data_IF_122392888085
#
_entry.id   IF_122392888085
#
_cell.length_a   1.000
_cell.length_b   1.000
_cell.length_c   1.000
_cell.angle_alpha   90.00
_cell.angle_beta   90.00
_cell.angle_gamma   90.00
#
_symmetry.space_group_name_H-M   'P 1'
#
loop_
_entity.id
_entity.type
_entity.pdbx_description
1 polymer ?
#
# COMPACT_ATOMS: atom_id res chain seq x y z
N UNK A 1 2.22 63.06 13.72
CA UNK A 1 1.94 61.95 13.45
C UNK A 1 2.77 61.36 14.29
N UNK A 2 2.23 60.41 15.64
CA UNK A 2 3.23 59.90 16.36
C UNK A 2 3.73 58.62 15.31
N UNK A 3 4.69 58.24 14.79
CA UNK A 3 4.98 56.81 14.29
C UNK A 3 5.29 55.65 15.49
N UNK A 4 4.60 54.90 15.65
CA UNK A 4 4.72 53.90 16.25
C UNK A 4 6.21 53.46 16.13
N UNK A 5 6.89 53.51 17.73
CA UNK A 5 8.09 52.92 17.47
C UNK A 5 7.85 51.81 18.05
N UNK A 6 7.92 50.54 17.24
CA UNK A 6 8.53 49.62 17.53
C UNK A 6 9.61 49.25 17.84
N UNK A 7 9.88 49.38 19.50
CA UNK A 7 11.04 49.16 20.17
C UNK A 7 11.10 47.98 19.92
N UNK A 8 12.62 47.50 19.60
CA UNK A 8 13.05 45.88 20.07
C UNK A 8 12.22 45.40 21.36
N UNK A 9 11.80 44.50 20.87
CA UNK A 9 11.57 43.05 22.27
C UNK A 9 11.83 41.65 20.94
N UNK A 10 13.51 41.63 20.64
CA UNK A 10 13.81 40.54 19.81
C UNK A 10 13.52 39.03 20.60
N UNK A 11 11.96 39.01 20.80
CA UNK A 11 11.34 37.59 21.24
C UNK A 11 11.75 36.44 19.88
N UNK A 12 13.22 36.23 20.02
CA UNK A 12 13.69 35.20 19.01
C UNK A 12 12.85 33.90 18.57
N UNK A 13 11.38 34.40 18.16
CA UNK A 13 11.10 33.37 17.19
C UNK A 13 11.71 33.18 15.73
N UNK A 14 12.69 31.77 15.90
CA UNK A 14 13.43 31.28 14.85
C UNK A 14 12.88 30.77 13.99
N UNK A 15 12.27 31.81 12.77
CA UNK A 15 11.08 31.41 11.85
C UNK A 15 11.97 30.08 11.31
N UNK A 16 13.35 30.21 10.83
CA UNK A 16 14.04 29.20 9.70
C UNK A 16 13.87 27.83 10.89
N UNK A 17 14.47 27.38 12.14
CA UNK A 17 13.94 26.73 12.82
C UNK A 17 13.05 26.09 13.12
N UNK A 18 11.96 26.66 13.00
CA UNK A 18 10.65 25.81 12.83
C UNK A 18 10.48 25.71 11.80
N UNK A 19 10.77 26.39 10.73
CA UNK A 19 10.11 25.67 9.17
C UNK A 19 11.20 24.28 9.49
N UNK A 20 12.07 24.37 10.04
CA UNK A 20 13.26 23.12 9.56
C UNK A 20 12.66 21.97 10.83
N UNK A 21 12.23 22.53 11.70
CA UNK A 21 11.36 21.41 12.27
C UNK A 21 10.29 20.74 11.70
N UNK A 22 9.66 21.73 11.13
CA UNK A 22 8.16 21.20 10.83
C UNK A 22 8.35 20.26 9.53
N UNK A 23 9.77 20.51 8.57
CA UNK A 23 9.88 19.55 7.22
C UNK A 23 9.85 18.33 8.25
N UNK A 24 11.25 18.44 8.91
CA UNK A 24 11.56 16.91 9.67
C UNK A 24 10.29 15.97 10.47
N UNK A 25 9.08 16.95 10.73
CA UNK A 25 8.07 16.21 10.99
C UNK A 25 7.51 15.85 9.99
N UNK A 26 7.10 16.46 9.00
CA UNK A 26 6.71 15.84 7.66
C UNK A 26 7.42 14.70 7.04
N UNK A 27 8.73 15.01 6.83
CA UNK A 27 9.41 13.39 6.51
C UNK A 27 9.40 12.45 7.14
N UNK A 28 9.17 12.61 8.40
CA UNK A 28 9.29 11.19 9.93
C UNK A 28 7.57 10.55 9.40
N UNK A 29 7.01 11.23 9.19
CA UNK A 29 5.52 11.15 9.02
C UNK A 29 5.53 10.41 7.85
N UNK A 30 6.27 10.63 6.42
CA UNK A 30 5.73 9.81 5.23
C UNK A 30 6.88 8.58 5.49
N UNK A 31 7.69 8.81 6.06
CA UNK A 31 8.71 7.82 6.20
C UNK A 31 7.94 6.69 7.05
N UNK A 32 6.88 6.52 8.08
CA UNK A 32 5.87 5.83 8.96
C UNK A 32 5.32 5.62 8.07
N UNK A 33 4.37 6.26 7.24
CA UNK A 33 3.36 6.12 6.98
C UNK A 33 3.96 4.76 5.57
N UNK A 34 5.19 4.84 4.47
CA UNK A 34 5.58 4.09 3.91
C UNK A 34 6.44 2.71 4.51
N UNK A 35 6.57 2.98 5.66
CA UNK A 35 6.76 1.64 6.19
C UNK A 35 5.11 0.98 6.93
N UNK A 36 4.58 1.48 6.90
CA UNK A 36 3.26 0.98 7.20
C UNK A 36 2.50 0.62 5.83
N UNK A 37 2.91 1.29 4.64
CA UNK A 37 2.20 0.54 3.16
C UNK A 37 3.10 -0.53 3.03
N UNK A 38 4.42 -0.73 3.41
CA UNK A 38 5.39 -1.84 3.21
C UNK A 38 4.61 -2.92 3.67
N UNK A 39 4.36 -3.07 4.89
CA UNK A 39 3.62 -4.15 5.94
C UNK A 39 2.37 -4.68 5.77
N UNK A 40 1.41 -3.36 4.54
CA UNK A 40 0.17 -4.15 4.69
C UNK A 40 0.26 -4.44 2.89
N UNK A 41 1.16 -4.38 2.05
CA UNK A 41 1.89 -5.27 1.14
C UNK A 41 1.64 -6.37 1.53
N UNK A 42 3.17 -6.42 2.10
CA UNK A 42 3.27 -8.12 2.81
C UNK A 42 2.60 -9.21 3.50
N UNK A 43 1.56 -8.49 4.26
CA UNK A 43 0.42 -8.57 4.98
C UNK A 43 -0.97 -9.04 4.02
N UNK A 44 -1.12 -8.35 3.02
CA UNK A 44 -1.95 -8.51 1.64
C UNK A 44 -1.40 -10.14 1.20
N UNK A 45 -0.06 -9.51 0.89
CA UNK A 45 0.08 -10.85 -0.31
C UNK A 45 0.51 -12.28 0.47
N UNK A 46 0.22 -12.49 1.89
CA UNK A 46 0.42 -13.24 2.93
C UNK A 46 -1.31 -13.70 3.18
N UNK A 47 -2.10 -13.30 3.00
CA UNK A 47 -3.28 -13.45 3.38
C UNK A 47 -3.89 -14.33 1.33
N UNK A 48 -3.33 -13.53 0.32
CA UNK A 48 -3.51 -13.93 -0.92
C UNK A 48 -2.95 -15.04 -1.06
N UNK A 49 -1.44 -15.21 -0.75
CA UNK A 49 -1.17 -16.99 -0.47
C UNK A 49 -1.96 -17.97 -0.24
N UNK A 50 -2.43 -17.16 0.83
CA UNK A 50 -3.17 -18.51 1.88
C UNK A 50 -4.48 -19.12 1.24
N UNK A 51 -4.84 -17.84 0.85
CA UNK A 51 -6.76 -18.13 0.01
C UNK A 51 -6.31 -18.63 -0.91
N UNK A 52 -4.93 -19.11 -1.92
CA UNK A 52 -4.41 -19.69 -3.28
C UNK A 52 -4.24 -20.87 -2.95
N UNK A 53 -4.01 -21.14 -1.64
CA UNK A 53 -3.44 -22.63 -1.26
C UNK A 53 -4.56 -23.17 -0.86
N UNK A 54 -5.44 -22.46 -0.10
CA UNK A 54 -6.77 -22.81 0.55
C UNK A 54 -7.93 -23.78 -0.59
N UNK A 55 -7.84 -22.57 -1.74
CA UNK A 55 -8.54 -22.83 -2.80
C UNK A 55 -8.26 -23.96 -3.81
N UNK A 56 -6.90 -23.55 -3.95
CA UNK A 56 -6.12 -24.82 -4.86
C UNK A 56 -6.44 -26.31 -4.12
N UNK A 57 -6.09 -26.23 -2.72
CA UNK A 57 -5.83 -27.83 -2.26
C UNK A 57 -7.91 -28.25 -2.33
N UNK A 58 -8.79 -27.44 -2.41
CA UNK A 58 -10.19 -27.74 -2.33
C UNK A 58 -10.15 -28.11 -4.10
N UNK A 59 -9.60 -27.47 -5.16
CA UNK A 59 -10.13 -27.78 -6.39
C UNK A 59 -9.21 -29.17 -6.57
N UNK A 60 -8.61 -29.18 -6.41
CA UNK A 60 -7.29 -30.66 -6.38
C UNK A 60 -8.44 -32.14 -5.67
N UNK A 61 -8.85 -31.48 -4.27
CA UNK A 61 -9.79 -33.13 -4.04
C UNK A 61 -10.94 -32.70 -4.72
N UNK A 62 -12.12 -32.04 -5.49
CA UNK A 62 -13.13 -32.22 -6.28
C UNK A 62 -12.57 -32.52 -7.42
N UNK A 63 -11.48 -32.54 -8.15
CA UNK A 63 -10.81 -33.21 -9.25
C UNK A 63 -10.26 -34.60 -9.65
N UNK A 64 -10.00 -35.00 -7.92
CA UNK A 64 -10.21 -36.40 -7.61
C UNK A 64 -11.56 -36.90 -7.69
N UNK A 65 -12.24 -36.50 -7.04
CA UNK A 65 -13.73 -36.99 -6.70
C UNK A 65 -13.94 -37.25 -8.19
N UNK A 66 -14.33 -36.10 -8.57
CA UNK A 66 -14.74 -36.13 -10.61
C UNK A 66 -14.16 -36.98 -10.78
N UNK A 67 -12.86 -37.25 -10.72
CA UNK A 67 -12.41 -38.48 -11.67
C UNK A 67 -12.71 -39.88 -11.25
N UNK A 68 -13.30 -39.78 -10.31
CA UNK A 68 -13.66 -41.58 -9.33
C UNK A 68 -15.20 -41.36 -10.06
N UNK A 69 -15.89 -40.41 -9.44
CA UNK A 69 -17.16 -40.38 -10.26
C UNK A 69 -17.67 -40.64 -11.76
N UNK A 70 -16.78 -39.49 -12.26
CA UNK A 70 -16.84 -39.95 -14.14
C UNK A 70 -16.43 -41.77 -14.49
N UNK A 71 -15.42 -42.44 -13.52
CA UNK A 71 -14.90 -43.60 -13.68
C UNK A 71 -16.34 -44.74 -13.73
N UNK A 72 -17.01 -43.98 -12.16
CA UNK A 72 -17.82 -44.70 -11.91
C UNK A 72 -19.69 -45.02 -12.09
N UNK A 73 -20.05 -43.65 -12.41
CA UNK A 73 -21.73 -43.42 -12.84
C UNK A 73 -21.68 -42.51 -13.72
N UNK A 74 -20.55 -41.85 -14.19
CA UNK A 74 -21.38 -40.94 -15.78
C UNK A 74 -21.62 -39.64 -15.34
N UNK A 75 -22.56 -39.76 -14.28
CA UNK A 75 -23.10 -38.59 -13.61
C UNK A 75 -22.11 -37.35 -13.05
N UNK A 76 -22.06 -36.32 -13.28
CA UNK A 76 -20.42 -35.42 -12.79
C UNK A 76 -20.82 -33.87 -13.22
N UNK A 77 -22.42 -33.73 -13.27
CA UNK A 77 -22.36 -32.25 -13.42
C UNK A 77 -22.65 -31.40 -12.34
N UNK A 78 -22.84 -31.70 -11.20
CA UNK A 78 -22.67 -31.37 -10.22
C UNK A 78 -21.08 -30.92 -9.57
N UNK A 79 -20.64 -31.79 -10.06
CA UNK A 79 -18.96 -31.64 -9.86
C UNK A 79 -18.24 -30.60 -10.88
N UNK A 80 -18.69 -30.67 -11.85
CA UNK A 80 -18.47 -29.66 -13.03
C UNK A 80 -18.12 -28.37 -12.58
N UNK A 81 -19.51 -28.41 -12.27
CA UNK A 81 -20.45 -26.80 -11.78
C UNK A 81 -19.55 -26.59 -10.60
N UNK A 82 -19.41 -27.64 -9.39
CA UNK A 82 -18.22 -26.65 -8.65
C UNK A 82 -17.06 -26.54 -8.51
N UNK A 83 -16.22 -27.20 -9.81
CA UNK A 83 -15.12 -26.86 -10.12
C UNK A 83 -15.72 -25.47 -10.99
N UNK A 84 -16.20 -24.89 -11.63
CA UNK A 84 -16.13 -23.78 -12.29
C UNK A 84 -16.13 -22.34 -11.44
N UNK A 85 -16.96 -23.38 -9.88
CA UNK A 85 -17.29 -21.63 -9.25
C UNK A 85 -15.47 -21.83 -8.59
N UNK A 86 -14.97 -22.39 -8.05
CA UNK A 86 -13.92 -22.59 -7.67
C UNK A 86 -12.90 -21.52 -8.42
N UNK A 87 -13.15 -21.93 -9.84
CA UNK A 87 -12.10 -21.30 -10.92
C UNK A 87 -11.94 -19.64 -11.21
N UNK A 88 -13.49 -19.72 -10.78
CA UNK A 88 -14.47 -18.30 -10.72
C UNK A 88 -13.52 -17.07 -9.38
N UNK A 89 -14.24 -18.12 -8.58
CA UNK A 89 -13.59 -17.22 -6.74
C UNK A 89 -11.76 -17.08 -7.09
N UNK A 90 -11.29 -18.13 -7.68
CA UNK A 90 -9.26 -17.96 -8.32
C UNK A 90 -9.41 -16.66 -8.85
N UNK A 91 -10.10 -16.53 -10.11
CA UNK A 91 -9.83 -15.78 -10.84
C UNK A 91 -9.98 -14.37 -10.14
N UNK A 92 -11.51 -14.18 -9.78
CA UNK A 92 -11.68 -12.81 -8.58
C UNK A 92 -10.50 -12.46 -7.84
N UNK A 93 -10.18 -13.67 -6.96
CA UNK A 93 -9.21 -13.23 -6.17
C UNK A 93 -8.10 -12.39 -6.59
N UNK A 94 -7.35 -13.25 -7.80
CA UNK A 94 -6.42 -12.81 -8.43
C UNK A 94 -6.74 -11.02 -8.91
N UNK A 95 -7.54 -10.86 -9.46
CA UNK A 95 -8.21 -9.63 -9.73
C UNK A 95 -7.99 -8.46 -8.87
N UNK A 96 -8.87 -9.12 -7.22
CA UNK A 96 -8.76 -8.49 -6.14
C UNK A 96 -7.35 -7.85 -5.46
N UNK A 97 -6.77 -9.23 -5.54
CA UNK A 97 -5.41 -8.51 -4.83
C UNK A 97 -4.58 -7.57 -6.02
N UNK A 98 -4.49 -8.24 -6.93
CA UNK A 98 -3.85 -6.91 -8.01
C UNK A 98 -4.29 -5.66 -7.62
N UNK A 99 -5.63 -5.09 -8.03
CA UNK A 99 -5.91 -3.91 -8.02
C UNK A 99 -5.73 -3.43 -6.93
N UNK A 100 -5.86 -4.19 -5.07
CA UNK A 100 -5.05 -4.14 -3.55
C UNK A 100 -3.81 -3.41 -4.07
N UNK A 101 -3.33 -4.53 -4.45
CA UNK A 101 -1.42 -4.06 -4.51
C UNK A 101 -1.30 -2.78 -5.76
N UNK A 102 -1.92 -2.98 -6.47
CA UNK A 102 -1.91 -1.46 -7.27
C UNK A 102 -1.98 0.04 -6.84
N UNK A 103 -3.22 -0.45 -5.75
CA UNK A 103 -3.99 1.27 -5.92
C UNK A 103 -2.33 1.39 -4.38
N UNK A 104 -1.86 0.04 -2.88
CA UNK A 104 -0.93 0.61 -2.26
C UNK A 104 0.09 0.58 -3.34
N UNK A 105 0.98 0.33 -4.12
CA UNK A 105 1.94 0.82 -4.91
C UNK A 105 1.93 1.99 -5.77
N UNK A 106 0.56 2.74 -5.92
CA UNK A 106 0.55 4.13 -6.14
C UNK A 106 0.81 4.89 -5.15
N UNK A 107 0.04 4.74 -4.06
CA UNK A 107 0.28 5.33 -2.78
C UNK A 107 1.76 5.61 -1.89
N UNK A 108 2.29 4.64 -2.60
CA UNK A 108 3.56 4.99 -2.34
C UNK A 108 4.71 5.79 -2.97
N UNK A 109 3.97 5.52 -4.96
CA UNK A 109 4.47 6.56 -5.35
C UNK A 109 4.61 7.90 -5.04
N UNK A 110 3.30 7.96 -4.83
CA UNK A 110 3.27 9.37 -4.46
C UNK A 110 3.90 10.25 -3.28
N UNK A 111 3.67 9.26 -2.01
CA UNK A 111 4.53 9.56 -0.58
C UNK A 111 5.99 9.79 -1.27
N UNK A 112 6.75 8.73 -2.20
CA UNK A 112 8.30 9.20 -2.39
C UNK A 112 8.37 10.36 -2.70
N UNK A 113 7.33 10.91 -3.93
CA UNK A 113 7.50 11.95 -4.82
C UNK A 113 7.35 13.31 -3.40
N UNK A 114 6.70 13.04 -2.58
CA UNK A 114 6.46 14.09 -1.45
C UNK A 114 7.73 14.38 -0.62
N UNK A 115 8.48 13.02 -0.49
CA UNK A 115 9.54 12.94 -0.04
C UNK A 115 10.52 13.87 -0.35
N UNK A 116 10.77 13.25 -2.36
CA UNK A 116 12.11 14.35 -3.09
C UNK A 116 11.85 15.62 -3.28
N UNK A 117 10.12 16.13 -3.35
CA UNK A 117 10.16 17.30 -3.17
C UNK A 117 10.34 17.94 -1.99
N UNK A 118 10.36 17.62 -0.87
CA UNK A 118 10.89 18.20 0.76
C UNK A 118 12.41 18.42 0.51
N UNK A 119 12.72 16.99 0.27
CA UNK A 119 14.61 16.95 0.05
C UNK A 119 15.20 18.18 -1.04
N UNK A 120 14.74 18.65 -2.19
CA UNK A 120 14.74 19.89 -3.26
C UNK A 120 14.42 20.88 -2.53
N UNK A 121 13.82 21.21 -1.60
CA UNK A 121 13.01 22.52 -1.11
C UNK A 121 14.17 22.57 -0.18
N UNK A 122 15.05 21.54 0.52
CA UNK A 122 15.96 21.64 1.91
C UNK A 122 17.46 22.13 0.69
N UNK A 123 17.62 21.29 -0.03
CA UNK A 123 18.67 21.71 -0.86
C UNK A 123 18.52 22.90 -1.65
N UNK A 124 17.89 23.67 -2.13
CA UNK A 124 17.14 24.69 -2.73
C UNK A 124 17.20 25.78 -1.33
N UNK A 125 17.03 25.79 -0.39
CA UNK A 125 17.23 26.89 0.73
C UNK A 125 18.53 26.69 1.28
N UNK A 126 19.31 25.83 1.35
CA UNK A 126 20.66 25.73 1.89
C UNK A 126 21.45 26.53 0.64
N UNK A 127 21.40 26.42 -0.27
CA UNK A 127 22.22 27.20 -1.63
C UNK A 127 21.57 28.52 -1.65
N UNK A 128 20.19 29.25 -0.91
CA UNK A 128 20.08 30.69 -1.10
C UNK A 128 20.62 31.11 0.17
N UNK A 129 21.45 30.17 1.19
CA UNK A 129 21.95 30.51 2.37
C UNK A 129 23.75 31.20 2.44
N UNK A 130 24.06 30.73 0.79
CA UNK A 130 25.56 30.53 0.95
C UNK A 130 25.98 31.94 -0.40
#
# INVERSE_FOLDING_TARGET
MEYFEYGGQDFGFDVEEFLRQSQRKQEQRLETELERIERQLEEREAIFEEHQEDLQSKLDWYLDRLEKAYKLTGDVDELKQKVNEFYNELREERVRHWRDKQELEKERREMLRELEELEEEDITRLLQSI
#
